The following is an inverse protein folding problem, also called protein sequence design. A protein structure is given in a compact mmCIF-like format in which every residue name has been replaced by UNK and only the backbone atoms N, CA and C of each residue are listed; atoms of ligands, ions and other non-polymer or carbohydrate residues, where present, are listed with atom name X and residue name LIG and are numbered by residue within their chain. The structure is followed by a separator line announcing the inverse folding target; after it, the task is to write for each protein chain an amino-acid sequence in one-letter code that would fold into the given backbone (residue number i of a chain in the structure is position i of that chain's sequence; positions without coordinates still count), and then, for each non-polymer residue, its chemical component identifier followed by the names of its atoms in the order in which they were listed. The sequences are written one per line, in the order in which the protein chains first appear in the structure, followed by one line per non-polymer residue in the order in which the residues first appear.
data_IF_622444650588
#
_entry.id   IF_622444650588
#
_cell.length_a   1.000
_cell.length_b   1.000
_cell.length_c   1.000
_cell.angle_alpha   90.00
_cell.angle_beta   90.00
_cell.angle_gamma   90.00
#
_symmetry.space_group_name_H-M   'P 1'
#
loop_
_entity.id
_entity.type
_entity.pdbx_description
1 polymer ?
#
# COMPACT_ATOMS: atom_id res chain seq x y z
N UNK A 1 -40.74 16.07 -17.44
CA UNK A 1 -39.50 16.14 -16.95
C UNK A 1 -39.19 15.48 -15.88
N UNK A 2 -39.99 15.80 -14.96
CA UNK A 2 -39.99 15.40 -13.45
C UNK A 2 -39.19 13.76 -13.20
N UNK A 3 -40.28 12.72 -13.78
CA UNK A 3 -39.43 11.41 -13.60
C UNK A 3 -38.49 10.85 -14.26
N UNK A 4 -37.57 11.26 -15.24
CA UNK A 4 -36.60 11.02 -15.53
C UNK A 4 -35.44 11.10 -14.63
N UNK A 5 -35.64 12.05 -14.17
CA UNK A 5 -34.69 12.86 -12.70
C UNK A 5 -34.74 11.84 -11.71
N UNK A 6 -35.62 11.59 -11.24
CA UNK A 6 -35.98 10.29 -10.33
C UNK A 6 -35.22 9.66 -10.49
N UNK A 7 -35.32 8.69 -11.89
CA UNK A 7 -35.14 6.92 -12.01
C UNK A 7 -33.86 7.31 -12.46
N UNK A 8 -32.94 8.32 -13.01
CA UNK A 8 -32.03 8.25 -13.28
C UNK A 8 -31.06 8.18 -11.42
N UNK A 9 -31.66 9.35 -10.47
CA UNK A 9 -31.14 9.31 -9.28
C UNK A 9 -30.73 7.78 -8.92
N UNK A 10 -32.37 7.24 -8.58
CA UNK A 10 -32.43 6.15 -8.51
C UNK A 10 -31.77 4.72 -8.86
N UNK A 11 -31.05 4.89 -10.23
CA UNK A 11 -30.33 4.16 -11.04
C UNK A 11 -28.60 4.14 -9.88
N UNK A 12 -28.80 5.42 -10.08
CA UNK A 12 -26.85 5.73 -9.60
C UNK A 12 -26.99 5.63 -8.39
N UNK A 13 -27.91 5.40 -7.77
CA UNK A 13 -27.90 5.61 -6.55
C UNK A 13 -27.73 4.18 -5.87
N UNK A 14 -29.08 3.33 -6.35
CA UNK A 14 -28.60 1.56 -6.40
C UNK A 14 -26.88 1.12 -6.40
N UNK A 15 -26.42 1.50 -7.56
CA UNK A 15 -25.59 1.03 -8.15
C UNK A 15 -23.94 1.67 -7.25
N UNK A 16 -24.61 3.16 -6.76
CA UNK A 16 -23.29 3.64 -5.51
C UNK A 16 -23.52 2.57 -4.45
N UNK A 17 -24.50 2.58 -4.05
CA UNK A 17 -24.92 1.48 -2.45
C UNK A 17 -24.21 -0.29 -2.94
N UNK A 18 -24.77 -0.73 -4.08
CA UNK A 18 -24.18 -1.76 -4.13
C UNK A 18 -22.33 -1.87 -3.79
N UNK A 19 -21.72 -1.02 -5.21
CA UNK A 19 -20.23 -0.87 -5.52
C UNK A 19 -19.88 -0.48 -3.65
N UNK A 20 -20.30 -0.04 -2.87
CA UNK A 20 -19.85 0.15 -1.01
C UNK A 20 -20.16 -1.45 -0.20
N UNK A 21 -21.34 -2.08 -1.03
CA UNK A 21 -21.57 -3.09 -0.47
C UNK A 21 -20.59 -4.26 -0.65
N UNK A 22 -20.10 -4.43 -1.97
CA UNK A 22 -19.52 -5.46 -2.66
C UNK A 22 -18.39 -5.81 -1.86
N UNK A 23 -17.47 -4.97 -0.77
CA UNK A 23 -16.40 -5.47 -0.27
C UNK A 23 -16.87 -6.52 0.77
N UNK A 24 -17.80 -6.43 0.90
CA UNK A 24 -18.51 -6.82 2.24
C UNK A 24 -18.52 -9.13 1.74
N UNK A 25 -18.74 -8.96 0.36
CA UNK A 25 -18.49 -10.47 0.20
C UNK A 25 -16.81 -10.88 0.25
N UNK A 26 -17.46 -11.95 1.25
CA UNK A 26 -15.35 -12.51 1.49
C UNK A 26 -15.47 -13.33 -0.21
N UNK A 27 -15.16 -12.86 -1.13
CA UNK A 27 -13.97 -13.24 -2.23
C UNK A 27 -13.05 -13.01 -2.79
N UNK A 28 -12.36 -13.78 -3.36
CA UNK A 28 -10.85 -13.00 -3.52
C UNK A 28 -10.95 -12.75 -5.63
N UNK A 29 -11.63 -13.06 -5.97
CA UNK A 29 -11.43 -12.88 -7.53
C UNK A 29 -11.82 -11.04 -7.32
N UNK A 30 -11.16 -11.13 -9.23
CA UNK A 30 -10.81 -9.58 -8.95
C UNK A 30 -11.88 -8.42 -8.86
N UNK A 31 -12.93 -8.87 -9.76
CA UNK A 31 -14.51 -8.49 -9.67
C UNK A 31 -15.03 -8.00 -8.73
N UNK A 32 -14.79 -8.22 -7.36
CA UNK A 32 -14.70 -8.20 -6.31
C UNK A 32 -13.97 -7.22 -5.54
N UNK A 33 -12.54 -7.47 -5.57
CA UNK A 33 -11.58 -6.77 -5.34
C UNK A 33 -11.49 -5.13 -5.02
N UNK A 34 -11.94 -5.09 -6.72
CA UNK A 34 -11.65 -4.05 -7.26
C UNK A 34 -12.45 -2.98 -6.87
N UNK A 35 -13.78 -3.17 -6.07
CA UNK A 35 -14.36 -2.69 -5.47
C UNK A 35 -13.97 -1.57 -3.65
N UNK A 36 -12.70 -2.43 -3.60
CA UNK A 36 -12.25 -2.40 -1.99
C UNK A 36 -10.93 -0.84 -2.35
N UNK A 37 -10.81 -0.50 -3.95
CA UNK A 37 -10.02 0.56 -4.38
C UNK A 37 -10.50 2.08 -4.10
N UNK A 38 -11.89 1.97 -4.34
CA UNK A 38 -12.15 3.69 -4.45
C UNK A 38 -13.03 4.30 -3.53
N UNK A 39 -12.71 4.12 -2.19
CA UNK A 39 -13.87 4.08 -1.38
C UNK A 39 -13.72 5.47 -0.96
N UNK A 40 -13.08 6.43 -0.89
CA UNK A 40 -12.41 8.09 -1.09
C UNK A 40 -13.60 8.19 -1.94
N UNK A 41 -13.46 8.19 -3.25
CA UNK A 41 -14.29 8.28 -4.32
C UNK A 41 -16.15 8.14 -4.17
N UNK A 42 -15.96 6.93 -3.90
CA UNK A 42 -16.93 6.40 -3.47
C UNK A 42 -17.98 7.32 -2.39
N UNK A 43 -17.26 7.93 -1.58
CA UNK A 43 -17.71 8.49 0.25
C UNK A 43 -18.22 9.94 -0.24
N UNK A 44 -17.46 10.78 -1.78
CA UNK A 44 -17.85 11.74 -2.44
C UNK A 44 -19.00 11.58 -3.51
N UNK A 45 -19.03 10.45 -3.69
CA UNK A 45 -20.02 10.41 -4.89
C UNK A 45 -21.50 10.25 -4.38
N UNK A 46 -21.78 9.55 -2.68
CA UNK A 46 -22.91 9.33 -2.09
C UNK A 46 -22.92 11.05 -1.38
N UNK A 47 -21.93 11.49 -0.44
CA UNK A 47 -22.22 12.80 -0.47
C UNK A 47 -22.86 13.58 -1.32
N UNK A 48 -22.81 14.01 -2.74
CA UNK A 48 -23.21 14.33 -4.17
C UNK A 48 -24.63 13.97 -4.26
N UNK A 49 -25.01 12.75 -4.48
CA UNK A 49 -25.81 11.80 -3.99
C UNK A 49 -26.94 12.75 -2.93
N UNK A 50 -26.29 12.66 -2.24
CA UNK A 50 -27.43 13.39 -0.66
C UNK A 50 -27.99 14.52 -0.86
N UNK A 51 -26.80 15.56 -1.27
CA UNK A 51 -26.86 16.94 -1.98
C UNK A 51 -28.15 16.94 -2.78
N UNK A 52 -27.87 16.22 -3.92
CA UNK A 52 -28.82 15.73 -5.12
C UNK A 52 -30.38 15.70 -4.75
N UNK A 53 -30.15 14.70 -3.36
CA UNK A 53 -31.72 14.19 -3.44
C UNK A 53 -32.34 15.74 -3.04
N UNK A 54 -31.84 16.33 -2.35
CA UNK A 54 -33.10 17.20 -2.01
C UNK A 54 -33.85 18.57 -2.87
N UNK A 55 -32.72 18.71 -4.01
CA UNK A 55 -33.03 19.08 -5.19
C UNK A 55 -33.98 18.26 -6.74
N UNK A 56 -34.20 17.15 -5.88
CA UNK A 56 -34.61 15.67 -7.05
C UNK A 56 -36.25 15.69 -6.58
N UNK A 57 -36.38 15.37 -5.18
CA UNK A 57 -37.70 15.13 -4.57
C UNK A 57 -38.43 16.06 -3.62
N UNK A 58 -39.36 16.87 -4.15
CA UNK A 58 -39.96 17.87 -3.40
C UNK A 58 -41.07 17.25 -3.08
N UNK A 59 -41.67 16.26 -2.35
CA UNK A 59 -42.49 15.08 -1.99
C UNK A 59 -42.33 13.87 -2.06
N UNK A 60 -41.32 13.54 -1.68
CA UNK A 60 -40.57 12.21 -1.19
C UNK A 60 -41.46 11.14 -0.97
N UNK A 61 -41.06 9.68 -1.29
CA UNK A 61 -41.76 8.30 -0.95
C UNK A 61 -41.04 7.85 0.34
N UNK A 62 -41.66 6.87 0.53
CA UNK A 62 -41.12 6.33 1.83
C UNK A 62 -39.58 5.56 1.07
N UNK A 63 -39.59 4.88 -0.26
CA UNK A 63 -38.99 4.58 -0.79
C UNK A 63 -37.62 5.71 -1.34
N UNK A 64 -37.57 6.74 -1.34
CA UNK A 64 -36.79 8.05 -1.32
C UNK A 64 -35.99 8.26 -0.10
N UNK A 65 -36.89 8.33 0.81
CA UNK A 65 -36.08 8.63 2.49
C UNK A 65 -35.27 7.44 2.53
N UNK A 66 -35.90 6.15 2.59
CA UNK A 66 -34.75 5.10 2.31
C UNK A 66 -34.14 4.96 1.84
N UNK A 67 -33.64 5.28 0.76
CA UNK A 67 -32.69 5.41 -0.36
C UNK A 67 -31.77 6.58 0.10
N UNK A 68 -32.46 8.15 0.76
CA UNK A 68 -31.57 8.76 1.34
C UNK A 68 -30.41 8.42 2.97
N UNK A 69 -31.47 7.60 3.15
CA UNK A 69 -31.09 6.74 5.15
C UNK A 69 -29.85 6.00 4.62
N UNK A 70 -30.24 5.03 3.79
CA UNK A 70 -28.88 4.31 2.91
C UNK A 70 -27.68 5.32 3.25
N UNK A 71 -27.84 5.70 2.35
CA UNK A 71 -26.90 6.83 1.64
C UNK A 71 -25.86 7.62 2.87
N UNK A 72 -26.55 7.87 3.71
CA UNK A 72 -26.27 8.55 4.50
C UNK A 72 -24.88 7.65 5.84
N UNK A 73 -25.95 6.07 6.02
CA UNK A 73 -25.33 5.61 6.54
C UNK A 73 -24.11 4.82 6.11
N UNK A 74 -24.21 4.66 5.16
CA UNK A 74 -23.20 4.47 4.45
C UNK A 74 -21.82 5.20 3.65
N UNK A 75 -22.27 6.40 4.02
CA UNK A 75 -21.54 7.49 3.89
C UNK A 75 -20.55 7.60 5.71
N UNK A 76 -21.43 7.51 6.27
CA UNK A 76 -20.95 7.14 7.68
C UNK A 76 -19.38 5.95 7.88
N UNK A 77 -20.44 4.80 7.32
CA UNK A 77 -19.38 3.84 7.18
C UNK A 77 -17.91 4.16 6.47
N UNK A 78 -18.30 4.71 5.51
CA UNK A 78 -16.70 5.33 4.87
C UNK A 78 -16.01 5.76 5.25
N UNK A 79 -16.71 6.78 5.52
CA UNK A 79 -16.42 8.05 6.69
C UNK A 79 -14.87 7.42 7.54
N UNK A 80 -15.77 6.29 8.32
CA UNK A 80 -14.99 5.79 9.70
C UNK A 80 -14.08 5.19 8.85
N UNK A 81 -13.89 4.14 7.86
CA UNK A 81 -13.06 3.38 6.62
C UNK A 81 -11.45 4.57 6.81
N UNK A 82 -12.30 5.71 6.05
CA UNK A 82 -11.10 6.55 5.82
C UNK A 82 -10.53 7.26 6.46
N UNK A 83 -11.06 7.71 7.73
CA UNK A 83 -11.07 8.52 8.92
C UNK A 83 -9.20 8.26 9.43
N UNK A 84 -8.91 7.44 9.57
CA UNK A 84 -7.60 6.64 9.97
C UNK A 84 -6.52 7.35 9.25
N UNK A 85 -6.81 7.51 7.62
CA UNK A 85 -5.84 7.96 6.76
C UNK A 85 -5.83 9.60 5.99
N UNK A 86 -6.28 10.20 7.41
CA UNK A 86 -7.00 11.69 7.26
C UNK A 86 -5.73 12.27 8.32
N UNK A 87 -5.88 13.31 7.91
CA UNK A 87 -4.77 14.35 9.45
C UNK A 87 -5.87 14.44 10.48
N UNK A 88 -7.35 13.98 10.66
CA UNK A 88 -7.98 13.86 11.45
C UNK A 88 -7.83 12.36 12.61
N UNK A 89 -7.12 11.36 11.62
CA UNK A 89 -6.92 10.40 12.43
C UNK A 89 -6.39 10.02 13.47
N UNK A 90 -5.88 9.20 14.20
CA UNK A 90 -5.26 9.04 15.77
C UNK A 90 -3.62 8.54 14.80
N UNK A 91 -2.23 8.56 14.70
CA UNK A 91 -1.44 8.68 14.85
C UNK A 91 -0.61 7.51 15.13
N UNK A 92 -0.05 5.92 14.45
CA UNK A 92 0.37 5.15 14.72
C UNK A 92 1.76 5.27 15.14
N UNK A 93 2.38 5.75 14.68
CA UNK A 93 3.92 6.06 14.82
C UNK A 93 4.18 7.66 15.30
N UNK A 94 5.26 7.91 16.38
CA UNK A 94 5.56 9.46 16.52
C UNK A 94 6.43 9.93 15.78
N UNK A 95 5.99 11.40 15.55
CA UNK A 95 7.16 12.30 14.73
C UNK A 95 7.91 13.05 15.56
N UNK A 96 9.61 12.57 15.07
CA UNK A 96 10.26 13.55 16.07
C UNK A 96 11.51 13.89 15.31
N UNK A 97 11.75 15.22 15.55
CA UNK A 97 13.54 15.72 14.94
C UNK A 97 14.85 15.11 15.69
N UNK A 98 15.15 14.51 14.40
CA UNK A 98 16.68 13.15 14.84
C UNK A 98 17.71 14.33 15.60
N UNK A 99 18.22 14.00 16.13
CA UNK A 99 19.78 14.88 16.87
C UNK A 99 20.43 15.28 16.06
N UNK A 100 21.28 16.21 15.67
CA UNK A 100 22.51 16.85 15.05
C UNK A 100 23.31 15.74 14.39
N UNK A 101 23.75 14.83 15.61
CA UNK A 101 24.84 13.78 15.07
C UNK A 101 24.39 12.45 14.40
N UNK A 102 22.70 12.36 14.49
CA UNK A 102 21.69 11.43 13.87
C UNK A 102 21.81 11.30 12.37
N UNK A 103 22.02 10.39 11.74
CA UNK A 103 21.86 10.37 10.42
C UNK A 103 19.97 9.65 10.07
N UNK A 104 19.21 10.04 9.86
CA UNK A 104 18.23 8.90 9.61
C UNK A 104 18.19 8.12 8.62
N UNK A 105 17.44 7.09 8.41
CA UNK A 105 17.49 5.91 7.40
C UNK A 105 16.63 6.71 6.32
N UNK A 106 17.06 7.36 5.17
CA UNK A 106 16.16 7.67 4.16
C UNK A 106 15.62 6.45 3.06
N UNK A 107 14.37 5.76 2.83
CA UNK A 107 14.23 5.12 1.88
C UNK A 107 13.28 5.83 1.23
N UNK A 108 14.19 5.09 -0.16
CA UNK A 108 12.90 5.62 -1.17
C UNK A 108 12.60 4.77 -2.26
N UNK A 109 10.70 4.72 -2.45
CA UNK A 109 10.28 3.45 -2.95
C UNK A 109 9.53 3.87 -4.30
N UNK A 110 9.97 3.09 -5.67
CA UNK A 110 8.99 3.73 -6.68
C UNK A 110 9.17 2.62 -7.37
N UNK A 111 7.71 2.21 -8.13
CA UNK A 111 7.29 1.43 -9.28
C UNK A 111 7.41 1.83 -10.40
N UNK A 112 8.68 1.73 -11.13
CA UNK A 112 9.05 2.83 -12.22
C UNK A 112 7.92 2.41 -13.54
N UNK A 113 7.17 1.85 -13.42
CA UNK A 113 6.29 1.02 -14.77
C UNK A 113 7.51 0.85 -16.28
N UNK A 114 7.47 -0.15 -15.26
CA UNK A 114 8.75 -0.88 -17.07
C UNK A 114 8.67 -0.31 -18.11
N UNK A 115 7.62 -0.36 -18.76
CA UNK A 115 7.39 0.61 -20.02
C UNK A 115 7.93 1.94 -20.30
N UNK A 116 8.04 2.69 -19.36
CA UNK A 116 8.27 3.57 -18.95
C UNK A 116 9.57 4.52 -19.29
N UNK A 117 10.30 4.91 -20.57
CA UNK A 117 11.45 5.20 -21.27
C UNK A 117 12.31 6.38 -20.82
N UNK A 118 11.64 7.64 -19.54
CA UNK A 118 12.11 8.73 -18.87
C UNK A 118 12.70 8.41 -17.97
N UNK A 119 13.86 7.81 -17.97
CA UNK A 119 15.13 7.61 -17.02
C UNK A 119 15.07 8.57 -16.00
N UNK A 120 15.12 9.87 -16.85
CA UNK A 120 16.33 11.20 -16.38
C UNK A 120 15.06 11.49 -15.39
N UNK A 121 14.12 11.51 -15.44
CA UNK A 121 13.35 12.12 -14.12
C UNK A 121 13.45 11.46 -12.86
N UNK A 122 13.99 10.06 -12.88
CA UNK A 122 13.77 9.50 -11.50
C UNK A 122 15.33 9.22 -11.23
N UNK A 123 16.49 9.71 -12.10
CA UNK A 123 17.82 9.73 -12.15
C UNK A 123 18.04 11.47 -10.95
N UNK A 124 17.11 12.30 -11.60
CA UNK A 124 17.38 13.58 -11.35
C UNK A 124 16.66 13.57 -10.06
N UNK A 125 15.52 13.02 -9.75
CA UNK A 125 14.73 12.90 -7.82
C UNK A 125 16.02 12.00 -7.10
N UNK A 126 16.68 11.04 -7.54
CA UNK A 126 17.84 10.73 -6.61
C UNK A 126 18.51 11.31 -6.64
N UNK A 127 19.07 12.16 -7.44
CA UNK A 127 20.62 13.03 -7.08
C UNK A 127 19.75 13.81 -6.09
N UNK A 128 18.65 14.67 -6.36
CA UNK A 128 18.39 16.04 -5.73
C UNK A 128 17.80 15.34 -4.31
N UNK A 129 17.65 14.14 -3.52
CA UNK A 129 17.10 14.00 -2.52
C UNK A 129 18.10 12.77 -1.90
N UNK A 130 19.16 12.43 -2.31
CA UNK A 130 20.24 11.43 -1.91
C UNK A 130 19.79 10.63 -0.99
N UNK A 131 18.88 9.69 -0.76
CA UNK A 131 18.28 9.08 0.37
C UNK A 131 19.02 7.83 0.41
N UNK A 132 19.37 7.02 1.34
CA UNK A 132 20.08 6.00 1.94
C UNK A 132 20.07 5.13 1.34
N UNK A 133 18.61 4.46 0.79
CA UNK A 133 18.18 3.59 0.54
C UNK A 133 17.23 3.71 -0.75
N UNK A 134 17.59 3.19 -1.51
CA UNK A 134 16.78 2.83 -3.25
C UNK A 134 15.97 1.18 -3.16
N UNK A 135 14.77 1.57 -3.59
CA UNK A 135 13.88 0.81 -3.86
C UNK A 135 12.89 0.26 -5.59
N UNK A 136 13.16 0.00 -6.30
CA UNK A 136 12.66 -0.41 -7.52
C UNK A 136 12.34 -1.19 -8.29
N UNK A 137 11.11 -1.19 -8.82
CA UNK A 137 9.92 -2.20 -8.73
C UNK A 137 9.81 -2.01 -10.66
N UNK A 138 9.53 -3.12 -11.10
CA UNK A 138 8.98 -3.34 -12.87
C UNK A 138 10.24 -3.06 -13.42
N UNK A 139 11.14 -3.50 -12.74
CA UNK A 139 13.00 -3.10 -13.79
C UNK A 139 13.37 -4.09 -14.33
N UNK A 140 14.09 -4.12 -15.61
CA UNK A 140 14.91 -4.91 -16.53
C UNK A 140 16.36 -4.41 -16.66
N UNK A 141 16.70 -5.15 -17.71
CA UNK A 141 18.25 -4.29 -17.92
C UNK A 141 18.23 -3.18 -18.30
N UNK A 142 17.00 -2.51 -19.07
CA UNK A 142 17.72 -1.04 -19.31
C UNK A 142 17.30 -0.12 -18.31
N UNK A 143 16.32 -0.43 -17.37
CA UNK A 143 16.32 0.77 -16.28
C UNK A 143 17.40 0.27 -15.29
N UNK A 144 18.14 -0.81 -14.91
CA UNK A 144 19.94 -1.11 -14.24
C UNK A 144 20.72 -0.49 -15.11
N UNK A 145 20.43 -0.64 -16.30
CA UNK A 145 21.79 0.09 -16.85
C UNK A 145 21.79 1.68 -16.96
N UNK A 146 20.39 2.65 -17.47
CA UNK A 146 20.03 3.72 -17.03
C UNK A 146 20.31 4.37 -15.68
N UNK A 147 20.05 3.60 -14.81
CA UNK A 147 20.11 4.27 -13.19
C UNK A 147 21.78 4.23 -12.94
N UNK A 148 22.63 3.45 -13.56
CA UNK A 148 24.05 3.35 -12.93
C UNK A 148 24.66 5.07 -12.61
N UNK A 149 24.57 5.85 -13.39
CA UNK A 149 24.78 7.03 -13.11
C UNK A 149 24.06 7.53 -11.88
N UNK A 150 23.22 7.23 -11.23
CA UNK A 150 22.84 7.73 -9.97
C UNK A 150 22.88 6.92 -9.05
N UNK A 151 23.46 5.48 -9.26
CA UNK A 151 23.61 4.12 -8.56
C UNK A 151 25.30 4.40 -7.74
N UNK A 152 25.91 5.45 -8.50
CA UNK A 152 27.19 4.71 -7.86
C UNK A 152 27.58 5.16 -6.89
N UNK A 153 27.13 5.57 -6.19
CA UNK A 153 27.19 6.52 -4.35
C UNK A 153 26.49 5.13 -3.36
N UNK A 154 26.09 4.22 -3.92
CA UNK A 154 25.63 3.04 -3.25
C UNK A 154 26.27 2.12 -3.63
N UNK A 155 27.39 1.21 -2.94
CA UNK A 155 27.98 0.53 -2.64
C UNK A 155 27.73 -0.80 -2.66
N UNK A 156 26.54 -1.21 -1.80
CA UNK A 156 25.89 -2.29 -1.50
C UNK A 156 24.59 -2.39 -2.63
N UNK A 157 24.23 -4.00 -2.89
CA UNK A 157 22.81 -3.82 -4.15
C UNK A 157 22.60 -5.20 -4.14
N UNK A 158 21.52 -4.89 -4.17
CA UNK A 158 20.71 -6.57 -4.90
C UNK A 158 20.15 -6.57 -6.14
N UNK A 159 20.21 -7.35 -7.46
CA UNK A 159 19.83 -5.98 -8.73
C UNK A 159 19.20 -7.68 -9.03
N UNK A 160 17.54 -7.90 -9.57
CA UNK A 160 16.84 -8.86 -10.45
C UNK A 160 16.16 -8.69 -10.83
N UNK A 161 16.82 -7.46 -12.27
CA UNK A 161 16.11 -7.43 -13.53
C UNK A 161 15.77 -8.39 -14.23
N UNK A 162 14.15 -8.05 -14.07
CA UNK A 162 13.18 -9.30 -15.35
C UNK A 162 12.92 -8.42 -15.93
N UNK A 163 12.07 -9.25 -17.50
CA UNK A 163 11.47 -8.46 -18.46
C UNK A 163 9.85 -8.55 -18.30
N UNK A 164 9.35 -9.47 -16.90
CA UNK A 164 7.97 -9.91 -16.97
C UNK A 164 7.15 -8.63 -15.80
N UNK A 165 7.58 -7.58 -15.38
CA UNK A 165 7.33 -6.58 -14.51
C UNK A 165 7.18 -6.86 -13.18
N UNK A 166 8.18 -7.82 -12.82
CA UNK A 166 8.06 -8.45 -11.65
C UNK A 166 10.32 -8.38 -10.97
N UNK A 167 10.71 -7.33 -12.07
CA UNK A 167 12.34 -6.99 -11.50
C UNK A 167 12.30 -5.98 -11.13
N UNK A 168 12.91 -6.15 -9.86
CA UNK A 168 13.52 -5.28 -8.67
C UNK A 168 14.94 -4.83 -8.59
N UNK A 169 15.18 -3.87 -8.67
CA UNK A 169 16.42 -3.34 -7.79
C UNK A 169 16.67 -2.59 -6.50
N UNK A 170 17.86 -2.91 -5.51
CA UNK A 170 18.00 -2.36 -4.38
C UNK A 170 19.26 -1.94 -4.23
N UNK A 171 18.99 -0.96 -3.59
CA UNK A 171 20.61 0.02 -3.62
C UNK A 171 20.74 0.46 -2.29
N UNK A 172 22.09 0.80 -1.43
CA UNK A 172 22.08 0.80 -0.24
C UNK A 172 23.05 1.72 0.14
N UNK A 173 23.36 2.73 0.56
CA UNK A 173 24.30 3.76 1.12
C UNK A 173 25.24 2.56 2.47
N UNK A 174 24.09 2.30 3.36
CA UNK A 174 24.42 1.40 4.51
C UNK A 174 25.13 -0.20 4.00
N UNK A 175 26.37 -0.75 4.94
CA UNK A 175 26.25 -2.02 4.79
C UNK A 175 25.33 -3.43 5.10
N UNK A 176 25.19 -3.97 3.93
CA UNK A 176 24.42 -5.36 4.23
C UNK A 176 25.21 -6.83 4.58
N UNK A 177 24.91 -6.53 6.03
CA UNK A 177 25.24 -7.86 6.46
C UNK A 177 24.62 -9.02 6.26
N UNK A 178 23.17 -9.40 5.59
CA UNK A 178 22.86 -9.90 4.98
C UNK A 178 22.08 -9.77 4.25
N UNK A 179 21.53 -11.01 3.13
CA UNK A 179 20.79 -11.04 2.08
C UNK A 179 20.39 -11.73 1.40
N UNK A 180 18.76 -11.98 0.94
CA UNK A 180 18.07 -12.98 0.66
C UNK A 180 17.59 -12.78 -0.50
N UNK A 181 16.73 -13.40 -1.71
CA UNK A 181 16.12 -13.47 -2.76
C UNK A 181 15.00 -14.54 -2.44
N UNK A 182 13.77 -14.18 -2.26
CA UNK A 182 13.04 -15.37 -1.89
C UNK A 182 11.90 -15.10 -2.95
N UNK A 183 11.29 -16.54 -3.61
CA UNK A 183 10.33 -16.51 -4.45
C UNK A 183 9.38 -17.20 -3.32
N UNK A 184 8.00 -16.25 -2.68
CA UNK A 184 7.37 -17.31 -1.45
C UNK A 184 6.03 -17.50 -2.12
N UNK A 185 5.95 -17.25 -2.87
CA UNK A 185 4.29 -17.29 -3.24
C UNK A 185 4.46 -17.93 -4.76
N UNK A 186 5.33 -17.31 -5.76
CA UNK A 186 5.02 -17.61 -7.31
C UNK A 186 6.89 -17.82 -7.48
N UNK A 187 7.35 -18.66 -8.40
CA UNK A 187 8.48 -18.87 -8.75
C UNK A 187 9.60 -17.71 -9.30
N UNK A 188 8.66 -16.81 -9.86
CA UNK A 188 9.02 -15.72 -10.88
C UNK A 188 8.62 -15.03 -10.29
N UNK A 189 8.41 -14.14 -8.98
CA UNK A 189 8.06 -12.97 -8.59
C UNK A 189 9.20 -12.73 -7.28
N UNK A 190 9.96 -12.10 -7.39
CA UNK A 190 11.23 -12.25 -6.62
C UNK A 190 10.55 -11.27 -5.08
N UNK A 191 11.10 -11.30 -4.02
CA UNK A 191 10.92 -10.03 -2.85
C UNK A 191 12.43 -10.52 -2.49
N UNK A 192 12.62 -9.70 -1.42
CA UNK A 192 14.40 -9.38 -0.82
C UNK A 192 13.73 -9.32 0.43
N UNK A 193 14.85 -9.99 1.24
CA UNK A 193 15.36 -9.42 2.51
C UNK A 193 16.76 -9.16 2.70
N UNK A 194 17.20 -8.05 3.25
CA UNK A 194 18.71 -7.78 3.39
C UNK A 194 18.56 -6.99 4.84
N UNK A 195 19.22 -7.27 5.70
CA UNK A 195 19.89 -6.67 6.92
C UNK A 195 21.06 -5.46 7.02
N UNK A 196 20.44 -4.07 7.03
CA UNK A 196 21.46 -3.42 7.07
C UNK A 196 21.79 -2.98 8.75
N UNK A 197 23.18 -2.50 8.00
CA UNK A 197 24.17 -2.25 9.32
C UNK A 197 24.04 -0.48 9.74
N UNK A 198 22.62 -0.06 10.51
CA UNK A 198 22.77 1.09 10.57
C UNK A 198 22.60 1.59 12.04
N UNK A 199 23.50 2.58 12.63
CA UNK A 199 23.91 2.94 13.07
C UNK A 199 24.70 1.95 14.06
N UNK A 200 24.20 1.46 15.13
CA UNK A 200 24.29 0.01 16.19
C UNK A 200 23.61 -0.64 15.91
N UNK A 201 22.12 -0.55 15.15
CA UNK A 201 21.37 -1.53 15.32
C UNK A 201 21.22 -2.29 13.70
N UNK A 202 20.98 -2.92 13.28
CA UNK A 202 20.36 -4.08 12.59
C UNK A 202 19.24 -4.17 12.37
N UNK A 203 18.69 -3.47 11.13
CA UNK A 203 17.49 -3.13 10.38
C UNK A 203 17.43 -4.02 9.47
N UNK A 204 16.04 -5.05 10.37
CA UNK A 204 15.72 -5.52 8.64
C UNK A 204 14.84 -5.10 7.70
N UNK A 205 14.97 -4.95 6.21
CA UNK A 205 14.03 -4.93 5.09
C UNK A 205 13.69 -5.61 4.11
N UNK A 206 12.42 -5.74 4.26
CA UNK A 206 11.40 -6.71 3.16
C UNK A 206 11.05 -5.97 2.36
N UNK A 207 11.73 -6.42 1.11
CA UNK A 207 10.90 -5.20 -0.36
C UNK A 207 9.76 -6.61 -0.88
N UNK A 208 8.90 -6.20 -1.10
CA UNK A 208 8.45 -6.76 -2.01
C UNK A 208 7.34 -6.51 -2.80
N UNK A 209 6.38 -7.16 -4.08
CA UNK A 209 5.49 -6.71 -4.97
C UNK A 209 4.55 -7.72 -5.65
N UNK A 210 4.11 -8.48 -4.72
CA UNK A 210 3.10 -9.47 -5.28
C UNK A 210 2.35 -9.09 -6.10
N UNK A 211 1.65 -10.41 -7.22
CA UNK A 211 1.11 -10.17 -8.21
C UNK A 211 -0.44 -9.61 -7.72
N UNK A 212 -0.89 -8.12 -8.86
CA UNK A 212 -2.17 -7.54 -8.52
C UNK A 212 -3.55 -8.90 -8.95
N UNK A 213 -4.24 -8.72 -8.61
CA UNK A 213 -5.27 -9.37 -8.79
C UNK A 213 -6.62 -8.83 -10.11
N UNK A 214 -5.70 -8.78 -11.36
CA UNK A 214 -6.26 -8.58 -12.68
C UNK A 214 -6.50 -9.48 -13.44
N UNK A 215 -7.39 -9.56 -14.69
CA UNK A 215 -7.39 -10.31 -15.40
C UNK A 215 -6.15 -10.82 -16.34
N UNK A 216 -5.22 -10.05 -16.45
CA UNK A 216 -4.19 -10.12 -17.36
C UNK A 216 -2.64 -10.82 -16.98
N UNK A 217 -3.10 -11.19 -15.51
CA UNK A 217 -1.98 -11.76 -14.82
C UNK A 217 -2.83 -12.73 -13.39
N UNK A 218 -3.05 -12.19 -12.24
CA UNK A 218 -3.79 -13.51 -11.39
C UNK A 218 -5.43 -12.72 -11.19
N UNK A 219 -6.60 -13.85 -11.72
CA UNK A 219 -7.78 -13.30 -11.70
C UNK A 219 -8.17 -13.09 -9.99
N UNK A 220 -7.28 -13.41 -8.77
CA UNK A 220 -7.91 -14.00 -8.02
C UNK A 220 -6.21 -13.18 -6.95
N UNK A 221 -6.91 -12.75 -5.82
CA UNK A 221 -5.93 -11.95 -4.91
C UNK A 221 -4.85 -13.04 -3.91
N UNK A 222 -5.83 -14.15 -4.28
CA UNK A 222 -5.07 -15.25 -3.12
C UNK A 222 -3.55 -15.49 -2.90
N UNK A 223 -2.74 -15.45 -3.67
CA UNK A 223 -1.48 -15.46 -3.51
C UNK A 223 -0.65 -13.99 -3.18
N UNK A 224 -1.27 -13.15 -4.09
CA UNK A 224 -0.98 -11.67 -3.35
C UNK A 224 -0.97 -11.52 -1.91
N UNK A 225 -2.49 -11.60 -1.43
CA UNK A 225 -2.69 -12.05 -0.04
C UNK A 225 -2.22 -12.84 1.11
N UNK A 226 -1.51 -13.59 0.90
CA UNK A 226 -0.54 -14.90 0.94
C UNK A 226 0.75 -14.27 1.55
N UNK A 227 1.40 -14.14 0.51
CA UNK A 227 2.45 -13.11 0.42
C UNK A 227 2.76 -11.94 1.15
N UNK A 228 1.22 -11.49 1.39
CA UNK A 228 1.68 -10.04 2.33
C UNK A 228 1.64 -10.34 4.18
N UNK A 229 0.97 -11.21 3.99
CA UNK A 229 0.24 -11.99 5.65
C UNK A 229 1.49 -12.69 5.48
N UNK A 230 2.33 -13.42 4.99
CA UNK A 230 3.52 -14.72 5.68
C UNK A 230 4.68 -13.47 5.78
N UNK A 231 4.99 -12.42 4.84
CA UNK A 231 5.88 -11.47 5.42
C UNK A 231 5.57 -10.35 6.47
N UNK A 232 4.55 -10.12 6.69
CA UNK A 232 3.72 -9.84 8.22
C UNK A 232 4.21 -11.22 9.47
N UNK A 233 4.03 -12.35 8.80
CA UNK A 233 4.72 -13.01 10.34
C UNK A 233 6.48 -13.36 10.10
N UNK A 234 6.87 -12.95 9.13
CA UNK A 234 8.16 -13.31 9.37
C UNK A 234 8.74 -12.24 9.86
N UNK A 235 8.21 -10.94 9.76
CA UNK A 235 8.63 -9.51 10.45
C UNK A 235 8.49 -9.39 12.01
N UNK A 236 7.09 -10.30 12.33
CA UNK A 236 6.67 -10.09 13.81
C UNK A 236 7.77 -11.42 14.55
N UNK A 237 8.32 -12.48 13.62
CA UNK A 237 8.91 -13.95 14.57
C UNK A 237 10.26 -13.03 14.54
N UNK A 238 10.80 -12.40 13.63
CA UNK A 238 12.09 -11.56 13.52
C UNK A 238 12.02 -10.54 14.72
N UNK A 239 11.41 -10.04 15.41
CA UNK A 239 11.25 -9.19 16.31
C UNK A 239 12.40 -8.05 17.04
N UNK A 240 12.65 -7.30 15.47
CA UNK A 240 13.61 -6.15 16.03
C UNK A 240 13.20 -5.33 15.04
N UNK A 241 13.98 -4.07 14.77
CA UNK A 241 13.50 -3.54 13.59
C UNK A 241 13.83 -3.71 12.53
N UNK A 242 12.40 -3.56 12.08
CA UNK A 242 12.22 -4.34 10.64
C UNK A 242 11.10 -3.40 9.57
N UNK A 243 11.35 -3.41 8.56
CA UNK A 243 10.56 -2.13 7.31
C UNK A 243 9.72 -3.13 6.73
N UNK A 244 8.55 -4.01 6.45
CA UNK A 244 8.59 -3.96 5.26
C UNK A 244 7.72 -2.64 4.07
N UNK A 245 7.87 -3.16 2.56
CA UNK A 245 8.06 -2.05 2.31
C UNK A 245 7.69 -2.41 0.55
N UNK A 246 6.79 -2.04 -0.47
CA UNK A 246 7.07 -1.94 -1.73
C UNK A 246 5.58 -1.34 -2.19
N UNK A 247 5.21 -1.86 -3.50
CA UNK A 247 4.24 -2.20 -4.50
C UNK A 247 3.03 -3.38 -4.09
N UNK A 248 2.48 -3.10 -3.05
CA UNK A 248 1.83 -4.52 -2.33
C UNK A 248 0.26 -4.88 -3.34
N UNK A 249 0.47 -3.75 -4.46
CA UNK A 249 -1.04 -4.41 -5.01
C UNK A 249 -2.76 -4.29 -3.91
N UNK A 250 -2.03 -3.98 -3.11
CA UNK A 250 -3.56 -3.69 -2.21
C UNK A 250 -3.37 -2.26 -1.53
N UNK A 251 -4.70 -1.94 -0.60
CA UNK A 251 -5.03 -0.65 -0.80
C UNK A 251 -5.13 -0.64 0.85
N UNK A 252 -4.52 0.55 1.43
CA UNK A 252 -4.31 0.46 2.95
C UNK A 252 -5.62 0.26 3.59
N UNK A 253 -6.74 0.30 3.57
CA UNK A 253 -8.20 0.18 4.13
C UNK A 253 -8.54 -1.64 3.53
N UNK A 254 -7.77 -2.23 2.98
CA UNK A 254 -8.38 -3.65 2.52
C UNK A 254 -8.08 -4.26 4.10
N UNK A 255 -8.73 -5.73 3.79
CA UNK A 255 -9.04 -6.80 4.88
C UNK A 255 -7.55 -7.10 4.86
N UNK A 256 -6.84 -7.48 3.78
CA UNK A 256 -5.61 -8.09 4.28
C UNK A 256 -4.78 -7.38 4.40
N UNK A 257 -4.59 -6.25 4.44
CA UNK A 257 -3.71 -4.92 5.07
C UNK A 257 -3.95 -4.97 6.36
N UNK A 258 -5.28 -5.10 7.23
CA UNK A 258 -5.75 -4.60 8.14
C UNK A 258 -5.26 -6.24 9.06
N UNK A 259 -5.28 -7.30 8.29
CA UNK A 259 -5.01 -8.78 9.08
C UNK A 259 -3.54 -8.33 8.97
N UNK A 260 -2.99 -7.90 8.47
CA UNK A 260 -1.30 -8.01 8.41
C UNK A 260 -1.04 -7.22 9.46
N UNK A 261 -1.47 -5.83 9.67
CA UNK A 261 -1.17 -4.77 10.51
C UNK A 261 -1.58 -5.36 12.12
N UNK A 262 -2.89 -6.06 12.12
CA UNK A 262 -3.02 -6.85 13.68
C UNK A 262 -1.97 -8.31 13.66
N UNK A 263 -1.43 -9.07 12.67
CA UNK A 263 -1.02 -9.89 13.10
C UNK A 263 0.44 -10.05 13.38
N UNK A 264 1.39 -8.97 12.64
CA UNK A 264 2.45 -8.80 12.38
C UNK A 264 2.90 -7.69 14.03
N UNK A 265 1.81 -6.84 14.19
CA UNK A 265 2.46 -5.76 15.30
C UNK A 265 3.23 -4.45 14.36
N UNK A 266 2.87 -4.77 12.80
CA UNK A 266 3.62 -3.43 12.53
C UNK A 266 2.54 -2.06 12.38
N UNK A 267 3.62 -0.72 12.21
CA UNK A 267 2.68 0.33 12.21
C UNK A 267 2.34 0.52 10.70
N UNK A 268 1.39 1.12 10.31
CA UNK A 268 1.51 2.23 9.75
C UNK A 268 1.02 3.93 9.46
N UNK A 269 2.80 4.00 8.68
CA UNK A 269 2.74 5.62 9.34
C UNK A 269 2.07 6.79 8.30
N UNK A 270 1.52 6.18 7.42
CA UNK A 270 0.57 7.19 6.96
C UNK A 270 -0.70 7.52 7.61
N UNK A 271 -1.12 6.63 8.71
CA UNK A 271 -2.23 6.88 9.57
C UNK A 271 -2.11 8.26 10.71
N UNK A 272 -3.00 9.54 10.39
CA UNK A 272 -3.29 10.54 10.75
C UNK A 272 -2.54 11.69 9.70
N UNK A 273 -2.13 10.94 8.58
CA UNK A 273 -1.13 11.79 8.21
C UNK A 273 -1.82 12.60 6.64
N UNK A 274 -2.37 11.33 6.09
CA UNK A 274 -2.74 11.31 4.99
C UNK A 274 -3.12 10.19 4.14
N UNK A 275 -3.76 10.25 3.17
CA UNK A 275 -3.39 8.62 2.46
C UNK A 275 -2.00 8.51 1.88
N UNK A 276 -1.69 9.58 0.99
CA UNK A 276 0.00 9.29 0.34
C UNK A 276 -0.34 8.09 -1.27
N UNK A 277 -1.52 8.59 -1.88
CA UNK A 277 -2.30 7.77 -2.78
C UNK A 277 -0.61 7.87 -3.90
N UNK A 278 -0.70 7.00 -4.11
CA UNK A 278 0.40 6.76 -4.66
C UNK A 278 0.17 6.36 -6.72
N UNK A 279 -0.89 5.31 -7.01
CA UNK A 279 -1.34 5.11 -8.14
C UNK A 279 -2.76 5.50 -7.91
N UNK A 280 -3.30 6.31 -9.54
CA UNK A 280 -2.75 6.22 -10.68
C UNK A 280 -1.87 7.73 -11.10
N UNK A 281 -1.12 7.85 -11.13
CA UNK A 281 -0.16 9.04 -11.19
C UNK A 281 -1.31 10.06 -12.75
N UNK A 282 -1.06 9.56 -13.04
CA UNK A 282 -1.60 10.37 -14.33
C UNK A 282 -3.64 10.52 -14.17
N UNK A 283 -3.71 9.92 -13.74
CA UNK A 283 -5.45 10.31 -13.54
C UNK A 283 -5.40 10.54 -11.99
N UNK A 284 -6.08 11.60 -11.91
CA UNK A 284 -5.95 12.47 -10.75
C UNK A 284 -7.18 12.17 -9.81
N UNK A 285 -8.37 11.52 -10.41
CA UNK A 285 -9.56 11.08 -9.59
C UNK A 285 -9.72 9.57 -9.44
N UNK A 286 -8.51 9.03 -10.35
CA UNK A 286 -8.58 7.53 -10.02
C UNK A 286 -6.83 7.11 -8.90
N UNK A 287 -7.31 7.71 -7.65
CA UNK A 287 -5.80 7.60 -6.98
C UNK A 287 -5.98 6.88 -5.63
N UNK A 288 -5.00 5.98 -5.33
CA UNK A 288 -5.37 4.80 -4.07
C UNK A 288 -3.68 5.10 -3.49
N UNK A 289 -3.71 4.60 -2.17
CA UNK A 289 -2.09 3.96 -2.14
C UNK A 289 -1.96 2.62 -2.10
N UNK A 290 -1.39 2.36 -2.97
CA UNK A 290 -1.22 0.98 -3.30
C UNK A 290 0.65 0.76 -2.56
N UNK A 291 1.74 1.59 -2.70
CA UNK A 291 3.11 1.64 -2.25
C UNK A 291 2.72 1.73 -0.91
N UNK A 292 3.59 0.94 -0.03
CA UNK A 292 3.35 0.74 1.59
C UNK A 292 4.42 1.22 2.10
N UNK A 293 4.56 1.43 3.27
CA UNK A 293 5.61 1.64 4.55
C UNK A 293 4.98 0.81 5.41
N UNK A 294 5.47 -0.08 6.23
CA UNK A 294 4.69 -0.71 7.53
C UNK A 294 6.55 -0.92 8.56
N UNK A 295 6.02 -0.20 9.74
CA UNK A 295 7.62 -0.25 10.22
C UNK A 295 7.21 -0.89 11.90
N UNK A 296 8.49 -1.78 12.46
CA UNK A 296 7.88 -2.06 13.30
C UNK A 296 7.98 -0.93 14.40
N UNK A 297 7.25 -1.47 16.01
CA UNK A 297 7.30 -0.21 16.59
C UNK A 297 8.47 0.49 17.24
N UNK A 298 10.13 -0.34 17.06
CA UNK A 298 11.22 0.37 17.02
C UNK A 298 11.46 1.89 16.48
N UNK A 299 10.47 2.03 15.34
CA UNK A 299 11.18 3.03 14.51
C UNK A 299 10.11 4.76 15.62
N UNK A 300 10.89 5.81 14.65
CA UNK A 300 9.79 6.78 15.21
C UNK A 300 10.39 7.29 13.65
N UNK A 301 9.02 7.92 12.72
CA UNK A 301 8.82 8.67 12.12
C UNK A 301 9.99 10.22 11.81
N UNK A 302 10.27 10.66 10.84
CA UNK A 302 11.22 12.17 11.18
C UNK A 302 10.43 12.51 9.99
N UNK A 303 9.59 12.19 8.65
CA UNK A 303 9.01 12.85 7.56
C UNK A 303 8.90 11.61 6.38
N UNK A 304 7.55 11.59 6.18
CA UNK A 304 7.19 10.98 5.17
C UNK A 304 6.25 11.30 3.88
N UNK A 305 6.61 11.07 2.76
CA UNK A 305 6.48 12.19 1.43
C UNK A 305 6.04 11.62 0.19
N UNK A 306 5.03 11.91 -0.64
CA UNK A 306 4.12 11.13 -1.69
C UNK A 306 5.34 12.61 -2.55
N UNK A 307 6.12 11.87 -3.49
CA UNK A 307 7.15 12.89 -4.90
C UNK A 307 6.62 13.08 -5.59
N UNK A 308 7.52 13.81 -6.32
CA UNK A 308 7.08 14.14 -7.76
C UNK A 308 6.83 12.90 -8.82
N UNK A 309 5.80 13.19 -9.74
CA UNK A 309 5.79 12.10 -10.62
C UNK A 309 7.37 11.77 -11.61
N UNK A 310 7.39 10.63 -12.02
CA UNK A 310 8.68 9.90 -12.64
C UNK A 310 8.27 9.62 -14.00
N UNK A 311 7.03 10.39 -14.27
CA UNK A 311 6.40 9.58 -15.60
C UNK A 311 5.94 7.80 -16.03
N UNK A 312 6.23 7.41 -14.35
CA UNK A 312 5.09 6.17 -13.80
C UNK A 312 3.71 6.46 -13.92
N UNK A 313 2.77 5.08 -13.83
CA UNK A 313 1.57 5.29 -13.21
C UNK A 313 1.72 5.21 -11.29
N UNK A 314 3.15 5.05 -11.07
CA UNK A 314 3.02 5.17 -9.86
C UNK A 314 3.85 6.36 -9.23
N UNK A 315 3.68 7.64 -8.20
CA UNK A 315 4.04 8.14 -7.81
C UNK A 315 5.31 8.02 -6.81
N UNK A 316 6.58 8.22 -6.63
CA UNK A 316 7.72 7.44 -5.87
C UNK A 316 6.93 7.98 -4.31
N UNK A 317 7.40 7.01 -3.34
CA UNK A 317 6.91 7.11 -2.07
C UNK A 317 8.54 7.09 -1.48
N UNK A 318 8.81 8.07 -0.32
CA UNK A 318 10.13 8.10 0.48
C UNK A 318 9.62 8.31 1.98
N UNK A 319 10.47 7.97 2.77
CA UNK A 319 10.28 8.03 4.37
C UNK A 319 11.87 8.40 4.55
N UNK A 320 11.48 8.87 5.75
CA UNK A 320 12.59 9.08 6.61
C UNK A 320 12.61 8.73 8.36
N UNK A 321 12.80 7.49 9.03
CA UNK A 321 13.28 7.10 9.86
C UNK A 321 14.14 6.83 11.01
N UNK A 322 14.09 7.11 12.67
CA UNK A 322 15.20 6.33 12.92
C UNK A 322 14.51 5.60 14.23
N UNK A 323 15.59 4.92 14.78
CA UNK A 323 15.31 3.88 15.40
C UNK A 323 15.07 4.09 16.87
N UNK A 324 14.39 3.71 17.65
CA UNK A 324 14.21 3.88 18.97
C UNK A 324 13.61 2.57 19.83
N UNK A 325 14.87 2.36 20.36
CA UNK A 325 14.65 1.04 21.23
C UNK A 325 14.08 1.30 22.94
N UNK A 326 12.16 1.67 22.14
CA UNK A 326 11.63 1.91 23.43
C UNK A 326 10.84 0.92 23.80
N UNK A 327 9.88 0.44 24.60
CA UNK A 327 9.55 -1.01 24.85
C UNK A 327 8.38 -0.08 24.54
N UNK A 328 7.20 -0.93 23.48
CA UNK A 328 5.68 -0.23 23.38
C UNK A 328 4.78 -1.33 23.09
N UNK A 329 3.45 -1.08 24.49
CA UNK A 329 2.77 -2.01 23.58
C UNK A 329 2.40 -2.60 22.50
N UNK A 330 2.16 -3.72 22.09
CA UNK A 330 1.12 -4.06 21.17
C UNK A 330 -0.57 -3.43 20.93
N UNK A 331 -0.30 -2.42 20.01
CA UNK A 331 -1.13 -1.27 19.90
C UNK A 331 -2.54 -2.48 19.25
N UNK A 332 -2.49 -3.78 18.96
CA UNK A 332 -3.76 -3.87 18.13
C UNK A 332 -4.10 -5.33 19.06
N UNK A 333 -5.23 -5.89 19.20
CA UNK A 333 -6.31 -6.92 19.81
C UNK A 333 -6.46 -7.69 18.41
N UNK A 334 -5.74 -8.84 17.99
CA UNK A 334 -5.82 -10.04 16.75
C UNK A 334 -6.58 -10.67 17.50
N UNK A 335 -7.83 -10.97 17.34
CA UNK A 335 -9.37 -12.17 17.25
C UNK A 335 -8.78 -13.34 17.40
N UNK A 336 -9.18 -14.56 17.80
CA UNK A 336 -8.87 -15.79 17.43
C UNK A 336 -9.51 -16.61 15.70
N UNK A 337 -10.65 -15.55 15.17
CA UNK A 337 -10.92 -15.71 14.01
C UNK A 337 -10.32 -15.24 13.18
N UNK A 338 -9.32 -14.09 12.91
CA UNK A 338 -8.24 -13.30 12.97
C UNK A 338 -7.03 -14.02 12.50
N UNK A 339 -6.96 -14.99 13.54
CA UNK A 339 -5.43 -16.11 13.35
C UNK A 339 -5.96 -16.72 12.50
N UNK A 340 -7.26 -17.57 12.84
CA UNK A 340 -7.46 -18.64 11.98
C UNK A 340 -7.32 -18.23 10.04
N UNK A 341 -8.37 -16.64 10.27
CA UNK A 341 -8.22 -16.54 8.95
C UNK A 341 -7.25 -16.06 7.99
N UNK A 342 -6.06 -15.37 8.86
CA UNK A 342 -4.65 -15.33 8.68
C UNK A 342 -3.49 -17.10 8.08
N UNK A 343 -3.77 -17.58 8.78
CA UNK A 343 -3.55 -18.98 8.47
C UNK A 343 -3.84 -19.96 7.29
N UNK A 344 -5.56 -19.69 7.53
CA UNK A 344 -5.93 -20.20 5.96
C UNK A 344 -5.73 -19.45 4.62
N UNK A 345 -5.18 -18.26 4.85
CA UNK A 345 -5.00 -17.27 3.76
C UNK A 345 -3.77 -17.61 3.57
N UNK A 346 -2.63 -17.93 4.12
CA UNK A 346 -1.10 -17.82 3.63
C UNK A 346 -1.31 -19.56 3.08
N UNK A 347 -1.98 -20.72 3.84
CA UNK A 347 -2.13 -21.65 3.56
C UNK A 347 -2.37 -22.30 1.90
N UNK A 348 -3.76 -21.63 1.53
CA UNK A 348 -4.44 -21.44 0.13
C UNK A 348 -3.60 -20.52 -1.04
N UNK A 349 -2.55 -19.78 -0.31
CA UNK A 349 -2.07 -18.98 -1.04
C UNK A 349 -0.53 -19.78 -1.70
N UNK A 350 -0.28 -20.48 -0.47
CA UNK A 350 0.91 -21.51 -1.17
C UNK A 350 0.88 -22.59 -1.55
N UNK A 351 -0.18 -23.15 -1.50
CA UNK A 351 -0.98 -24.23 -2.03
C UNK A 351 -1.67 -24.13 -3.87
N UNK A 352 -1.63 -23.00 -3.76
CA UNK A 352 -2.02 -22.18 -5.37
C UNK A 352 -0.93 -22.09 -5.57
N UNK A 353 0.48 -21.51 -5.47
CA UNK A 353 1.70 -21.14 -6.34
C UNK A 353 2.40 -22.07 -6.34
N UNK A 354 1.95 -23.01 -5.61
CA UNK A 354 2.99 -24.93 -6.34
C UNK A 354 2.26 -25.09 -7.04
N UNK A 355 0.53 -24.70 -7.30
CA UNK A 355 -0.04 -25.38 -8.73
C UNK A 355 0.18 -24.75 -10.16
N UNK A 356 0.99 -23.76 -9.99
CA UNK A 356 1.34 -23.17 -11.11
C UNK A 356 2.04 -23.08 -11.79
#
# INVERSE_FOLDING_TARGET
MEHWTSYLYWSISVLAILSVLMPAIKNTYWTFRVFDYPRFQKFIILLVLILVWFFTFENPTIYDQVLLFSEIILSFYLFYIILPYTKFGKTMIDKIQPHESEKPLDILVCNVYQYNNNYQKLIDLIKENNPSVLFFLETDEEWKNALKSATDNYPHKIEVPLPNTYGLLFYSQFPIKNQEINYLIDDDIPSIVADLEYNNDVVRLYGIHPTPPVPQENTESTERDAEILLVGENAKNYGKPSIVFGDLNDVAWSRTTKLFLKSSGMLDPRRGRGMYNTFHAKYWFLRWPLDHFFVSPHFRLVDMKRMKSVDSDHFPIWISLVVRNEDKEDQFNISQEEKEEVVEKIEEGIEKGDAN
#
